data_IF_774796359497
#
_entry.id   IF_774796359497
#
_cell.length_a   1.000
_cell.length_b   1.000
_cell.length_c   1.000
_cell.angle_alpha   90.00
_cell.angle_beta   90.00
_cell.angle_gamma   90.00
#
_symmetry.space_group_name_H-M   'P 1'
#
loop_
_entity.id
_entity.type
_entity.pdbx_description
1 polymer ?
#
# COMPACT_ATOMS: atom_id res chain seq x y z
N UNK A 1 2.38 -22.84 -7.19
CA UNK A 1 2.14 -21.58 -6.86
C UNK A 1 2.97 -20.73 -8.12
N UNK A 2 1.81 -19.71 -8.44
CA UNK A 2 2.42 -18.86 -9.70
C UNK A 2 2.97 -17.67 -9.04
N UNK A 3 4.48 -17.35 -8.75
CA UNK A 3 4.77 -15.79 -8.19
C UNK A 3 5.41 -14.79 -9.37
N UNK A 4 4.66 -13.51 -9.38
CA UNK A 4 5.18 -12.62 -9.96
C UNK A 4 5.91 -11.68 -8.96
N UNK A 5 7.00 -11.89 -8.99
CA UNK A 5 8.08 -10.56 -8.17
C UNK A 5 8.48 -9.56 -9.82
N UNK A 6 8.37 -8.73 -9.52
CA UNK A 6 8.51 -7.25 -10.22
C UNK A 6 10.14 -6.98 -10.55
N UNK A 7 10.70 -8.09 -9.99
CA UNK A 7 12.28 -7.75 -9.44
C UNK A 7 13.28 -6.77 -10.77
N UNK A 8 12.62 -7.85 -12.26
CA UNK A 8 13.38 -8.13 -13.15
C UNK A 8 13.91 -7.29 -14.64
N UNK A 9 12.57 -6.16 -14.29
CA UNK A 9 12.96 -4.75 -15.37
C UNK A 9 13.13 -3.84 -15.00
N UNK A 10 13.19 -3.77 -13.43
CA UNK A 10 13.04 -2.38 -13.07
C UNK A 10 15.15 -1.81 -12.95
N UNK A 11 15.73 -2.81 -12.88
CA UNK A 11 17.12 -1.94 -12.50
C UNK A 11 18.01 -1.94 -13.67
N UNK A 12 17.38 -2.50 -14.84
CA UNK A 12 18.11 -1.56 -16.05
C UNK A 12 17.37 -0.38 -16.87
N UNK A 13 15.47 -0.04 -16.80
CA UNK A 13 14.84 0.40 -17.01
C UNK A 13 14.24 1.73 -15.87
N UNK A 14 14.79 1.53 -14.79
CA UNK A 14 13.84 2.23 -14.08
C UNK A 14 15.14 3.35 -13.54
N UNK A 15 16.12 3.53 -14.15
CA UNK A 15 17.64 4.23 -13.59
C UNK A 15 17.59 5.12 -15.06
N UNK A 16 16.89 4.71 -16.46
CA UNK A 16 17.19 5.65 -17.40
C UNK A 16 15.84 6.72 -17.27
N UNK A 17 14.46 6.13 -16.71
CA UNK A 17 13.74 7.26 -16.72
C UNK A 17 12.98 7.97 -14.80
N UNK A 18 14.25 7.43 -14.09
CA UNK A 18 14.22 8.56 -12.77
C UNK A 18 12.69 8.29 -11.90
N UNK A 19 12.09 7.15 -11.59
CA UNK A 19 11.18 7.02 -11.10
C UNK A 19 11.80 6.12 -9.79
N UNK A 20 11.83 7.20 -8.48
CA UNK A 20 12.12 5.59 -7.50
C UNK A 20 11.47 6.81 -6.23
N UNK A 21 10.38 6.89 -5.91
CA UNK A 21 9.75 6.91 -4.43
C UNK A 21 8.66 6.11 -4.85
N UNK A 22 7.67 5.52 -4.02
CA UNK A 22 6.83 4.09 -4.18
C UNK A 22 6.22 4.67 -5.71
N UNK A 23 6.83 4.62 -6.53
CA UNK A 23 6.31 5.09 -7.84
C UNK A 23 4.93 3.96 -8.81
N UNK A 24 3.96 3.78 -8.49
CA UNK A 24 3.27 3.27 -8.48
C UNK A 24 2.75 2.98 -9.98
N UNK A 25 3.55 4.64 -11.17
CA UNK A 25 3.65 4.44 -12.85
C UNK A 25 3.80 2.68 -13.34
N UNK A 26 5.02 2.21 -12.74
CA UNK A 26 5.23 0.92 -13.73
C UNK A 26 4.40 -0.11 -12.94
N UNK A 27 4.10 -0.20 -11.75
CA UNK A 27 2.88 -1.33 -11.82
C UNK A 27 1.23 -0.80 -12.52
N UNK A 28 1.13 0.07 -12.02
CA UNK A 28 -0.30 0.15 -12.96
C UNK A 28 0.29 0.52 -14.66
N UNK A 29 1.40 0.77 -14.87
CA UNK A 29 1.24 0.39 -16.74
C UNK A 29 1.41 -1.00 -16.80
N UNK A 30 2.24 -1.98 -16.46
CA UNK A 30 2.13 -2.99 -16.74
C UNK A 30 1.89 -4.30 -15.95
N UNK A 31 1.37 -3.99 -15.13
CA UNK A 31 0.25 -5.04 -13.98
C UNK A 31 -0.64 -4.85 -14.18
N UNK A 32 -2.06 -4.92 -15.61
CA UNK A 32 -2.87 -4.81 -15.81
C UNK A 32 -3.50 -6.02 -14.90
N UNK A 33 -4.42 -5.93 -14.12
CA UNK A 33 -4.90 -6.82 -13.74
C UNK A 33 -5.31 -8.23 -14.52
N UNK A 34 -5.90 -8.13 -16.13
CA UNK A 34 -5.33 -9.34 -16.48
C UNK A 34 -4.47 -9.80 -17.42
N UNK A 35 -3.62 -9.45 -16.67
CA UNK A 35 -1.97 -9.55 -16.98
C UNK A 35 -1.23 -10.34 -15.86
N UNK A 36 -2.10 -10.00 -14.68
CA UNK A 36 -1.46 -10.86 -13.33
C UNK A 36 -2.80 -11.81 -12.89
N UNK A 37 -3.45 -11.95 -13.59
CA UNK A 37 -4.75 -12.78 -13.10
C UNK A 37 -4.16 -14.75 -13.03
N UNK A 38 -3.17 -14.87 -13.77
CA UNK A 38 -2.80 -16.20 -13.43
C UNK A 38 -2.06 -15.92 -11.99
N UNK A 39 -1.51 -14.95 -11.15
CA UNK A 39 -0.99 -15.40 -10.25
C UNK A 39 -1.96 -15.28 -8.97
N UNK A 40 -1.97 -15.35 -7.92
CA UNK A 40 -2.34 -15.27 -6.67
C UNK A 40 -1.83 -14.39 -5.90
N UNK A 41 -0.65 -13.70 -6.04
CA UNK A 41 -0.19 -12.61 -4.91
C UNK A 41 0.66 -11.98 -6.03
N UNK A 42 0.77 -10.85 -5.41
CA UNK A 42 1.30 -10.63 -6.30
C UNK A 42 2.24 -9.31 -5.66
N UNK A 43 3.77 -8.64 -5.47
CA UNK A 43 4.58 -8.09 -4.82
C UNK A 43 4.97 -6.79 -5.40
N UNK A 44 4.71 -6.15 -4.61
CA UNK A 44 5.07 -4.47 -5.23
C UNK A 44 5.74 -3.67 -4.42
N UNK A 45 7.06 -3.86 -4.75
CA UNK A 45 8.01 -3.45 -3.64
C UNK A 45 8.97 -2.24 -4.30
N UNK A 46 9.21 -1.74 -3.53
CA UNK A 46 10.42 -0.35 -3.55
C UNK A 46 11.51 -1.12 -3.88
N UNK A 47 12.74 -0.37 -4.87
CA UNK A 47 14.11 -0.95 -4.84
C UNK A 47 15.24 -0.94 -4.20
N UNK A 48 15.04 -0.12 -2.77
CA UNK A 48 15.66 -0.14 -1.69
C UNK A 48 15.16 -1.38 -0.50
N UNK A 49 15.02 -2.30 -1.23
CA UNK A 49 14.53 -3.37 0.37
C UNK A 49 15.88 -4.50 -0.11
N UNK A 50 16.20 -4.51 0.80
CA UNK A 50 17.23 -6.04 1.77
C UNK A 50 16.28 -6.78 1.54
N UNK A 51 16.78 -8.08 1.24
CA UNK A 51 15.64 -9.62 1.44
C UNK A 51 16.43 -10.95 1.85
N UNK A 52 17.52 -10.65 2.19
CA UNK A 52 18.55 -11.50 2.80
C UNK A 52 17.51 -12.43 3.89
N UNK A 53 16.74 -12.02 4.42
CA UNK A 53 16.04 -12.45 5.70
C UNK A 53 14.41 -13.08 5.07
N UNK A 54 14.57 -13.04 3.77
CA UNK A 54 12.83 -12.83 3.04
C UNK A 54 12.70 -14.33 2.63
N UNK A 55 11.85 -15.23 2.93
CA UNK A 55 11.69 -16.26 2.28
C UNK A 55 10.06 -16.53 1.51
N UNK A 56 9.86 -16.15 0.04
CA UNK A 56 8.62 -16.04 -0.11
C UNK A 56 7.71 -17.18 -0.09
N UNK A 57 7.92 -18.66 -0.21
CA UNK A 57 7.48 -19.35 0.65
C UNK A 57 6.82 -19.45 1.42
N UNK A 58 7.81 -19.36 2.49
CA UNK A 58 6.79 -19.49 4.10
C UNK A 58 5.84 -18.23 4.30
N UNK A 59 6.61 -16.78 3.34
CA UNK A 59 6.27 -16.07 3.56
C UNK A 59 4.02 -16.02 3.00
N UNK A 60 4.05 -16.56 2.08
CA UNK A 60 2.63 -17.12 1.60
C UNK A 60 2.60 -17.77 2.17
N UNK A 61 2.71 -18.96 2.79
CA UNK A 61 2.44 -19.73 3.82
C UNK A 61 1.40 -19.42 5.00
N UNK A 62 2.14 -17.97 5.35
CA UNK A 62 1.66 -17.62 6.74
C UNK A 62 0.35 -16.39 6.03
N UNK A 63 0.56 -15.89 4.86
CA UNK A 63 -0.70 -15.19 4.82
C UNK A 63 -1.78 -15.96 4.17
N UNK A 64 -1.69 -17.45 3.79
CA UNK A 64 -2.94 -17.93 3.11
C UNK A 64 -3.37 -18.52 4.75
N UNK A 65 -2.38 -19.07 5.78
CA UNK A 65 -2.49 -19.45 6.77
C UNK A 65 -4.06 -18.48 7.64
N UNK A 66 -3.63 -16.85 7.39
CA UNK A 66 -4.00 -16.13 8.07
C UNK A 66 -5.11 -15.36 7.63
N UNK A 67 -5.69 -15.69 5.99
CA UNK A 67 -6.40 -15.39 5.50
C UNK A 67 -5.94 -13.90 4.98
N UNK A 68 -4.82 -13.08 4.58
CA UNK A 68 -4.94 -12.20 4.73
C UNK A 68 -4.99 -11.85 2.94
N UNK A 69 -5.48 -10.79 2.57
CA UNK A 69 -5.46 -10.18 1.20
C UNK A 69 -4.60 -9.25 0.68
N UNK A 70 -4.49 -8.89 1.82
CA UNK A 70 -3.18 -7.37 1.86
C UNK A 70 -2.28 -7.62 3.09
N UNK A 71 -0.83 -7.77 2.68
CA UNK A 71 -0.05 -7.81 4.01
C UNK A 71 0.99 -7.06 2.94
N UNK A 72 1.93 -7.12 4.51
CA UNK A 72 3.67 -6.67 4.10
C UNK A 72 4.50 -7.79 5.04
N UNK A 73 5.61 -8.24 5.25
CA UNK A 73 6.95 -8.52 5.66
C UNK A 73 7.07 -7.40 6.52
N UNK A 74 7.50 -8.08 8.05
CA UNK A 74 8.02 -7.02 9.08
C UNK A 74 8.84 -6.23 8.07
N UNK A 75 9.40 -5.29 9.02
CA UNK A 75 10.78 -4.53 9.11
C UNK A 75 11.62 -4.57 9.81
N UNK A 76 12.82 -4.99 10.03
CA UNK A 76 14.31 -5.02 10.43
C UNK A 76 13.87 -4.21 11.93
N UNK A 77 13.47 -4.23 12.74
CA UNK A 77 13.47 -3.27 14.09
C UNK A 77 14.74 -2.35 14.26
N UNK A 78 15.91 -2.59 13.84
CA UNK A 78 17.06 -2.25 14.05
C UNK A 78 17.16 -0.76 13.09
N UNK A 79 16.14 -0.31 12.34
CA UNK A 79 16.11 0.51 10.79
C UNK A 79 14.70 1.56 11.44
N UNK A 80 15.54 2.81 10.70
CA UNK A 80 14.58 3.86 10.95
C UNK A 80 13.45 2.82 10.23
N UNK A 81 11.84 3.39 10.69
CA UNK A 81 10.27 3.13 10.33
C UNK A 81 9.64 4.06 10.77
N UNK A 82 8.94 4.39 9.77
CA UNK A 82 7.72 5.51 9.75
C UNK A 82 6.28 5.07 10.74
N UNK A 83 6.13 3.91 11.09
CA UNK A 83 4.81 3.38 11.32
C UNK A 83 4.79 2.60 12.25
N UNK A 84 4.56 2.66 13.58
CA UNK A 84 4.98 1.29 14.77
C UNK A 84 4.28 0.13 14.46
N UNK A 85 3.29 0.07 13.47
CA UNK A 85 2.81 -1.43 12.80
C UNK A 85 3.80 -2.22 11.96
N UNK A 86 4.41 -1.30 11.41
CA UNK A 86 5.78 -2.08 10.50
C UNK A 86 6.54 -2.80 11.22
N UNK A 87 6.80 -2.53 12.65
CA UNK A 87 7.29 -3.23 13.74
C UNK A 87 7.77 -4.40 14.06
N UNK A 88 9.00 -5.04 13.71
CA UNK A 88 8.78 -6.89 14.27
C UNK A 88 8.38 -6.96 15.64
N UNK A 89 7.60 -7.72 15.73
CA UNK A 89 7.26 -8.46 17.21
C UNK A 89 7.74 -9.67 17.17
N UNK A 90 7.80 -9.67 18.55
CA UNK A 90 8.35 -11.21 19.30
C UNK A 90 7.30 -12.27 19.34
N UNK A 91 7.62 -13.46 19.21
CA UNK A 91 6.63 -14.37 19.75
C UNK A 91 5.16 -14.89 18.56
N UNK A 92 5.25 -13.94 17.53
CA UNK A 92 3.92 -13.63 17.10
C UNK A 92 4.26 -14.35 15.72
N UNK A 93 3.44 -14.78 14.84
CA UNK A 93 3.11 -15.22 13.17
C UNK A 93 2.87 -14.01 12.15
N UNK A 94 1.91 -13.20 12.85
CA UNK A 94 0.81 -12.25 12.07
C UNK A 94 0.45 -11.13 13.46
N UNK A 95 0.47 -9.88 12.80
CA UNK A 95 -0.25 -8.79 13.62
C UNK A 95 -1.13 -7.92 12.50
N UNK A 96 -2.14 -7.32 13.12
CA UNK A 96 -3.04 -6.73 12.49
C UNK A 96 -3.32 -5.38 12.75
N UNK A 97 -3.06 -5.36 13.92
CA UNK A 97 -2.87 -4.05 15.02
C UNK A 97 -2.10 -3.23 15.80
N UNK A 98 -1.86 -1.86 15.90
CA UNK A 98 -1.33 -1.34 16.73
C UNK A 98 -1.86 -0.58 17.79
N UNK A 99 -1.13 -0.75 19.24
CA UNK A 99 -1.78 0.30 20.60
C UNK A 99 -1.03 1.25 20.93
N UNK A 100 0.96 1.33 20.54
CA UNK A 100 1.65 2.11 21.16
C UNK A 100 1.86 3.08 20.30
N UNK A 101 1.24 3.18 18.88
CA UNK A 101 0.89 4.31 17.98
C UNK A 101 0.81 5.69 18.86
N UNK A 102 1.53 7.06 18.20
CA UNK A 102 1.14 8.52 19.26
C UNK A 102 -0.44 8.32 18.65
N UNK A 103 -1.28 8.81 20.29
CA UNK A 103 -2.46 9.06 19.93
C UNK A 103 -3.06 10.02 19.16
N UNK A 104 -1.98 11.20 18.37
CA UNK A 104 -2.56 12.04 17.78
C UNK A 104 -2.92 11.08 16.06
N UNK A 105 -1.97 10.26 16.10
CA UNK A 105 -1.95 9.13 14.72
C UNK A 105 -2.91 7.96 14.71
N UNK A 106 -3.27 8.01 16.00
CA UNK A 106 -4.47 6.55 16.17
C UNK A 106 -5.50 7.07 16.77
N UNK A 107 -6.48 7.85 15.87
CA UNK A 107 -8.05 7.71 16.60
C UNK A 107 -9.14 7.16 16.22
N UNK A 108 -8.63 5.77 15.94
CA UNK A 108 -9.28 4.75 15.53
C UNK A 108 -8.60 3.35 15.72
N UNK A 109 -8.60 2.74 16.62
CA UNK A 109 -7.77 1.43 16.63
C UNK A 109 -7.98 0.16 15.67
N UNK A 110 -8.97 0.40 14.85
CA UNK A 110 -9.61 -0.59 13.58
C UNK A 110 -9.43 0.43 12.61
N UNK A 111 -8.75 1.34 12.49
CA UNK A 111 -8.16 2.51 11.18
C UNK A 111 -6.80 2.43 10.95
N UNK A 112 -6.50 2.72 9.72
CA UNK A 112 -5.27 2.89 9.47
C UNK A 112 -4.30 4.42 10.42
N UNK A 113 -3.18 4.23 11.04
CA UNK A 113 -2.14 3.58 10.76
C UNK A 113 -2.88 2.40 11.78
N UNK A 114 -3.37 2.25 12.52
CA UNK A 114 -3.06 1.28 13.77
C UNK A 114 -3.62 0.34 13.43
N UNK A 115 -4.81 0.10 12.61
CA UNK A 115 -5.54 -1.54 11.69
C UNK A 115 -5.42 -1.27 10.22
N UNK A 116 -5.47 -2.29 10.09
CA UNK A 116 -6.32 -2.43 8.21
C UNK A 116 -4.97 -1.41 7.65
N UNK A 117 -3.31 -1.41 7.55
CA UNK A 117 -2.58 -0.88 7.15
C UNK A 117 -1.26 -1.52 6.86
N UNK A 118 -0.40 -1.02 6.00
CA UNK A 118 0.67 -1.83 5.29
C UNK A 118 1.12 -0.68 4.88
N UNK A 119 2.03 -0.41 4.98
CA UNK A 119 3.36 0.72 3.66
C UNK A 119 2.98 0.43 2.42
N UNK A 120 3.14 1.31 1.42
CA UNK A 120 3.28 1.10 0.04
C UNK A 120 4.90 0.89 -0.34
N UNK A 121 5.60 0.69 0.33
CA UNK A 121 7.19 0.02 0.45
C UNK A 121 7.25 -1.22 -0.11
N UNK A 122 6.13 -1.96 0.38
CA UNK A 122 6.71 -3.70 0.71
C UNK A 122 4.93 -4.72 0.50
N UNK A 123 3.84 -3.41 -0.13
CA UNK A 123 2.77 -4.63 0.31
C UNK A 123 3.05 -5.57 -1.25
N UNK A 124 2.31 -6.88 -0.36
CA UNK A 124 1.23 -7.68 -0.91
C UNK A 124 0.50 -8.10 -1.19
N UNK A 125 -0.51 -8.19 -2.34
CA UNK A 125 -1.34 -8.37 -2.72
C UNK A 125 -2.34 -9.60 -3.46
N UNK A 126 -3.49 -9.82 -3.07
CA UNK A 126 -4.17 -10.98 -3.14
C UNK A 126 -4.51 -10.79 -4.92
N UNK A 127 -4.82 -11.62 -5.60
CA UNK A 127 -5.35 -11.20 -7.20
C UNK A 127 -6.17 -10.16 -7.18
N UNK A 128 -7.28 -10.48 -5.87
CA UNK A 128 -8.95 -9.71 -6.30
C UNK A 128 -8.37 -8.31 -5.49
N UNK A 129 -8.11 -8.36 -3.97
CA UNK A 129 -7.21 -6.98 -3.70
C UNK A 129 -6.64 -6.48 -5.27
N UNK A 130 -5.87 -6.53 -5.59
CA UNK A 130 -4.39 -6.11 -6.70
C UNK A 130 -5.66 -5.44 -7.53
N UNK A 131 -6.77 -6.43 -8.12
CA UNK A 131 -7.87 -5.67 -8.75
C UNK A 131 -7.86 -4.60 -8.62
N UNK A 132 -8.76 -4.02 -7.26
CA UNK A 132 -9.25 -3.18 -6.45
C UNK A 132 -8.03 -2.31 -6.63
N UNK A 133 -6.86 -2.26 -5.75
CA UNK A 133 -5.52 -1.25 -5.97
C UNK A 133 -5.54 -0.82 -7.59
N UNK A 134 -4.98 -1.64 -8.36
CA UNK A 134 -4.69 -1.09 -9.40
C UNK A 134 -5.98 -0.38 -10.13
N UNK A 135 -7.18 -0.28 -9.99
CA UNK A 135 -8.09 0.94 -10.34
C UNK A 135 -8.03 2.19 -9.44
N UNK A 136 -7.86 1.85 -7.94
CA UNK A 136 -7.65 2.79 -6.98
C UNK A 136 -6.31 4.03 -7.46
N UNK A 137 -5.33 3.34 -8.44
CA UNK A 137 -4.29 4.41 -8.58
C UNK A 137 -4.57 5.32 -9.66
N UNK A 138 -3.88 6.47 -9.32
CA UNK A 138 -4.06 6.99 -10.86
C UNK A 138 -3.00 7.84 -11.45
N UNK A 139 -3.34 7.82 -12.67
CA UNK A 139 -2.46 8.05 -13.52
C UNK A 139 -1.31 9.10 -13.48
N UNK A 140 -2.22 10.14 -13.10
CA UNK A 140 -1.45 11.60 -12.89
C UNK A 140 -0.44 12.03 -11.85
N UNK A 141 -0.70 10.90 -10.71
CA UNK A 141 0.01 10.88 -9.81
C UNK A 141 1.37 10.68 -9.48
N UNK A 142 2.38 10.95 -9.33
CA UNK A 142 3.75 10.52 -9.46
C UNK A 142 4.03 9.16 -8.00
N UNK A 143 3.69 10.44 -7.09
CA UNK A 143 3.86 9.18 -5.80
C UNK A 143 2.78 8.91 -5.03
N UNK A 144 3.26 7.47 -4.77
CA UNK A 144 2.04 6.55 -4.15
C UNK A 144 1.58 7.24 -2.40
N UNK A 145 1.49 8.25 -2.17
CA UNK A 145 1.21 8.92 -0.80
C UNK A 145 -0.26 9.11 -0.59
N UNK A 146 -0.17 8.59 0.90
CA UNK A 146 -1.67 8.49 1.11
C UNK A 146 -2.66 7.06 0.64
N UNK A 147 -2.00 6.15 -0.34
CA UNK A 147 -2.57 4.94 -0.83
C UNK A 147 -2.73 4.13 0.36
N UNK A 148 -1.68 3.94 1.63
CA UNK A 148 -1.77 3.11 2.05
C UNK A 148 -3.02 3.15 3.43
N UNK A 149 -3.58 4.65 3.28
CA UNK A 149 -4.82 4.82 4.14
C UNK A 149 -5.97 4.25 3.29
N UNK A 150 -6.00 4.11 2.37
CA UNK A 150 -6.98 3.96 1.38
C UNK A 150 -6.91 2.27 1.12
N UNK A 151 -5.64 1.30 1.27
CA UNK A 151 -5.98 0.20 0.91
C UNK A 151 -6.98 -0.77 1.62
N UNK A 152 -7.58 -0.68 2.78
CA UNK A 152 -9.01 -1.15 3.02
C UNK A 152 -10.23 -1.02 2.58
N UNK A 153 -9.99 -0.16 1.44
CA UNK A 153 -11.40 -0.07 0.67
C UNK A 153 -11.40 -1.10 -0.60
N UNK A 154 -10.11 -1.84 -0.42
CA UNK A 154 -9.99 -3.32 -1.25
C UNK A 154 -9.82 -4.80 -0.90
N UNK A 155 -10.81 -4.85 0.25
CA UNK A 155 -11.17 -6.21 0.89
C UNK A 155 -12.09 -5.76 1.59
N UNK A 156 -12.88 -7.34 2.10
CA UNK A 156 -13.69 -7.34 2.56
C UNK A 156 -13.66 -7.09 4.18
N UNK A 157 -14.95 -6.22 4.68
CA UNK A 157 -14.98 -5.64 5.79
C UNK A 157 -15.34 -6.85 6.97
N UNK A 158 -14.48 -7.02 8.12
CA UNK A 158 -14.03 -6.10 8.37
C UNK A 158 -12.39 -5.93 8.06
N UNK A 159 -11.90 -4.72 7.39
CA UNK A 159 -11.04 -4.87 6.72
C UNK A 159 -9.50 -5.20 7.53
N UNK A 160 -9.76 -4.85 8.91
CA UNK A 160 -8.33 -5.20 9.69
C UNK A 160 -8.29 -6.54 10.07
N UNK A 161 -8.96 -7.28 9.70
CA UNK A 161 -8.99 -8.63 10.02
C UNK A 161 -8.27 -9.43 8.68
N UNK A 162 -8.20 -8.56 7.57
CA UNK A 162 -7.90 -8.99 6.61
C UNK A 162 -6.44 -8.64 5.50
N UNK A 163 -5.70 -7.62 6.51
CA UNK A 163 -4.46 -6.77 6.33
C UNK A 163 -3.69 -7.08 7.57
N UNK A 164 -2.63 -7.31 7.50
CA UNK A 164 -1.32 -7.91 7.89
C UNK A 164 -0.29 -7.74 7.96
N UNK A 165 0.70 -7.86 9.38
CA UNK A 165 2.27 -7.84 9.47
C UNK A 165 2.57 -9.44 9.42
N UNK A 166 3.13 -9.90 8.32
CA UNK A 166 3.64 -11.11 8.91
C UNK A 166 5.17 -11.04 9.82
N UNK A 167 5.33 -11.67 11.03
CA UNK A 167 5.97 -11.16 11.96
C UNK A 167 7.50 -12.23 11.24
N UNK A 168 7.26 -13.27 10.65
CA UNK A 168 8.00 -14.70 10.75
C UNK A 168 9.17 -14.63 9.81
N UNK A 169 8.63 -13.26 8.85
CA UNK A 169 9.40 -13.06 7.62
C UNK A 169 9.72 -11.69 7.38
N UNK A 170 11.20 -10.94 7.53
CA UNK A 170 11.31 -9.84 7.56
C UNK A 170 12.60 -8.95 6.73
N UNK A 171 12.19 -7.63 5.69
CA UNK A 171 12.98 -7.27 4.95
C UNK A 171 14.05 -5.84 5.50
N UNK A 172 14.77 -5.55 4.78
CA UNK A 172 15.53 -4.16 5.54
C UNK A 172 15.40 -2.82 4.54
N UNK A 173 14.71 -2.06 5.62
CA UNK A 173 14.40 -0.84 4.49
C UNK A 173 15.92 -0.02 4.44
N UNK A 174 16.45 -0.25 2.92
CA UNK A 174 17.89 0.59 2.91
C UNK A 174 18.19 1.63 3.00
N UNK A 175 16.81 2.22 3.38
CA UNK A 175 16.95 3.75 3.08
C UNK A 175 17.40 4.42 2.14
N UNK A 176 17.85 4.24 1.01
CA UNK A 176 19.10 4.51 0.07
C UNK A 176 18.03 5.55 -0.69
N UNK A 177 18.45 7.19 -0.92
CA UNK A 177 17.45 8.28 -1.42
C UNK A 177 18.04 8.39 -2.77
N UNK A 178 17.22 7.03 -3.97
CA UNK A 178 18.03 7.43 -5.04
C UNK A 178 17.48 9.05 -5.67
N UNK A 179 16.31 9.34 -5.22
CA UNK A 179 15.52 10.65 -5.44
C UNK A 179 15.77 12.51 -4.80
N UNK A 180 16.31 12.34 -3.73
CA UNK A 180 16.91 13.68 -3.28
C UNK A 180 16.84 14.39 -3.85
N UNK A 181 17.50 14.70 -5.33
CA UNK A 181 18.00 15.70 -6.11
C UNK A 181 17.21 15.73 -7.17
N UNK A 182 15.92 15.13 -7.31
CA UNK A 182 15.06 15.43 -8.61
C UNK A 182 14.00 16.26 -7.98
N UNK A 183 13.91 17.55 -6.89
CA UNK A 183 13.18 18.54 -7.47
C UNK A 183 13.82 19.90 -8.23
N UNK A 184 13.39 20.81 -8.22
CA UNK A 184 13.75 21.72 -8.87
C UNK A 184 14.47 22.84 -7.64
N UNK A 185 15.67 23.30 -7.79
CA UNK A 185 16.45 24.44 -6.83
C UNK A 185 15.53 25.41 -7.34
N UNK A 186 14.58 26.11 -6.42
CA UNK A 186 13.95 27.01 -6.66
C UNK A 186 13.65 28.06 -5.43
N UNK A 187 13.96 28.76 -5.57
CA UNK A 187 14.03 30.41 -4.58
C UNK A 187 14.58 29.95 -3.45
N UNK A 188 15.35 28.97 -3.39
CA UNK A 188 16.34 28.52 -2.32
C UNK A 188 15.78 27.36 -1.31
N UNK A 189 14.83 26.78 -2.04
CA UNK A 189 14.41 25.19 -1.65
C UNK A 189 15.35 24.34 -2.24
N UNK A 190 15.49 23.45 -1.42
CA UNK A 190 16.33 22.12 -1.73
C UNK A 190 15.75 21.16 -2.97
N UNK A 191 16.53 20.39 -3.43
CA UNK A 191 15.45 19.54 -4.60
C UNK A 191 15.11 18.54 -3.51
N UNK A 192 15.40 17.98 -2.51
CA UNK A 192 14.94 16.77 -1.77
C UNK A 192 13.08 17.74 -1.03
N UNK A 193 13.22 18.83 -0.45
CA UNK A 193 12.34 19.60 0.09
C UNK A 193 10.85 19.59 -1.35
N UNK A 194 11.49 19.63 -2.52
CA UNK A 194 10.72 20.30 -3.45
C UNK A 194 10.14 18.91 -3.53
N UNK A 195 10.70 17.97 -3.39
CA UNK A 195 9.92 16.64 -3.50
C UNK A 195 9.16 16.04 -2.42
N UNK A 196 9.46 16.46 -1.27
CA UNK A 196 8.33 16.18 -0.29
C UNK A 196 6.74 16.91 -0.50
N UNK A 197 7.15 18.75 -0.92
CA UNK A 197 6.26 19.25 -0.57
C UNK A 197 4.94 18.79 -2.28
N UNK A 198 5.77 18.14 -3.23
CA UNK A 198 5.66 17.77 -4.22
C UNK A 198 4.29 16.25 -3.52
N UNK A 199 5.06 15.44 -2.60
CA UNK A 199 4.40 14.36 -2.07
C UNK A 199 3.43 14.70 -1.62
N UNK A 200 3.05 15.68 -0.50
CA UNK A 200 2.00 16.30 -0.08
C UNK A 200 1.11 16.58 -0.67
N UNK A 201 1.60 17.41 -1.50
CA UNK A 201 0.35 17.93 -2.45
C UNK A 201 -0.21 16.89 -3.21
N UNK A 202 0.22 16.01 -3.79
CA UNK A 202 -0.24 14.59 -4.55
C UNK A 202 -0.93 13.99 -4.13
N UNK A 203 -0.68 13.61 -2.18
CA UNK A 203 -1.51 12.87 -1.29
C UNK A 203 -2.86 13.64 -0.76
N UNK A 204 -2.62 15.27 -0.64
CA UNK A 204 -3.91 16.04 -0.62
C UNK A 204 -5.06 15.63 -1.50
N UNK A 205 -4.29 15.90 -3.41
CA UNK A 205 -5.20 15.40 -4.39
C UNK A 205 -6.09 14.19 -4.13
N UNK A 206 -4.97 12.82 -3.92
CA UNK A 206 -5.48 11.81 -3.99
C UNK A 206 -6.92 11.73 -2.94
N UNK A 207 -6.37 12.11 -1.73
CA UNK A 207 -6.94 11.83 -0.36
C UNK A 207 -9.13 12.36 -1.10
N UNK A 208 -8.23 13.65 -1.78
CA UNK A 208 -9.62 14.59 -1.97
C UNK A 208 -11.01 13.26 -2.73
N UNK A 209 -9.98 13.18 -3.67
CA UNK A 209 -10.70 12.33 -5.23
C UNK A 209 -11.15 11.19 -4.78
N UNK A 210 -10.64 10.08 -3.68
CA UNK A 210 -11.32 9.10 -3.39
C UNK A 210 -12.68 9.49 -2.07
N UNK A 211 -12.56 10.61 -0.80
CA UNK A 211 -13.48 10.86 -0.56
C UNK A 211 -14.31 11.44 -1.68
N UNK A 212 -14.13 11.97 -2.80
CA UNK A 212 -15.12 12.66 -3.57
C UNK A 212 -15.99 11.06 -4.33
N UNK A 213 -14.91 10.05 -4.91
CA UNK A 213 -15.14 9.19 -5.33
C UNK A 213 -16.29 7.86 -4.81
N UNK A 214 -15.86 8.38 -3.13
CA UNK A 214 -17.01 7.26 -2.11
C UNK A 214 -18.21 8.01 -1.86
N UNK A 215 -18.43 9.58 -1.79
CA UNK A 215 -19.84 10.20 -1.66
C UNK A 215 -20.53 9.83 -2.86
N UNK A 216 -19.95 9.74 -3.87
CA UNK A 216 -21.05 9.86 -5.55
C UNK A 216 -21.29 8.28 -5.43
N UNK A 217 -20.49 7.27 -4.90
CA UNK A 217 -20.71 5.87 -4.83
C UNK A 217 -21.70 5.41 -3.91
N UNK A 218 -21.52 6.32 -2.65
CA UNK A 218 -22.65 5.96 -1.68
C UNK A 218 -24.64 6.78 -1.61
N UNK A 219 -24.12 8.32 -2.66
CA UNK A 219 -25.54 8.79 -3.91
C UNK A 219 -26.04 7.55 -4.83
N UNK A 220 -25.21 7.17 -5.14
CA UNK A 220 -25.74 6.34 -6.65
C UNK A 220 -26.32 4.92 -5.62
N UNK A 221 -26.16 4.13 -4.77
CA UNK A 221 -26.54 3.31 -4.35
C UNK A 221 -27.90 4.08 -3.65
N UNK A 222 -28.35 5.22 -2.92
CA UNK A 222 -29.27 5.69 -2.78
C UNK A 222 -30.48 5.40 -3.60
N UNK A 223 -29.91 6.79 -4.92
CA UNK A 223 -30.66 6.69 -5.64
C UNK A 223 -31.35 5.12 -6.46
N UNK A 224 -30.71 3.80 -6.54
CA UNK A 224 -30.60 2.62 -6.80
C UNK A 224 -31.88 2.07 -6.47
N UNK A 225 -31.81 2.36 -4.93
CA UNK A 225 -33.05 1.82 -4.25
C UNK A 225 -34.62 2.79 -3.86
N UNK A 226 -35.22 2.22 -4.77
CA UNK A 226 -36.65 3.18 -5.03
C UNK A 226 -37.43 2.79 -3.56
N UNK A 227 -38.37 3.75 -2.89
CA UNK A 227 -39.21 3.82 -1.84
C UNK A 227 -40.72 2.59 -2.58
N UNK A 228 -40.09 1.55 -2.04
CA UNK A 228 -40.88 0.32 -2.87
C UNK A 228 -41.94 0.49 -0.84
N UNK A 229 -42.32 1.34 -1.06
CA UNK A 229 -43.87 1.17 0.60
C UNK A 229 -45.23 1.98 0.05
N UNK A 230 -45.49 0.95 -1.46
CA UNK A 230 -46.72 1.53 -0.80
C UNK A 230 -47.45 0.17 -0.85
N UNK A 231 -47.74 0.12 0.32
CA UNK A 231 -49.02 -0.88 0.86
C UNK A 231 -50.31 -0.88 0.54
N UNK A 232 -50.92 -0.74 -0.69
CA UNK A 232 -52.49 -0.46 -0.43
C UNK A 232 -52.35 -1.87 0.15
N UNK A 233 -53.63 -1.86 0.72
CA UNK A 233 -54.57 -2.73 1.33
C UNK A 233 -55.44 -1.76 2.79
#
# INVERSE_FOLDING_TARGET
MKLLATALFSVTFGILLGLSFPSLWIPKRFLHPDIVARYDYIFIWDEDLGVDHFDAEKYLHMVKKHGLEISQPVLDPEILYTWQITKKREHVEVHKEETNEKPERCLDPHQPPCAAFVEIMAPVFSRDAWRCVWHMIQNDLVHGWGLDFALRRCVEEPAYEKIGIVDTEWIVHQSIPSLGSQGKEEDGISPGQGVRDRCYMEWVMFEKRVNEAEKEYFKSLKVQTPSNSTTLH
#
